data_IF_920553294969
#
_entry.id   IF_920553294969
#
_cell.length_a   1.000
_cell.length_b   1.000
_cell.length_c   1.000
_cell.angle_alpha   90.00
_cell.angle_beta   90.00
_cell.angle_gamma   90.00
#
_symmetry.space_group_name_H-M   'P 1'
#
loop_
_entity.id
_entity.type
_entity.pdbx_description
1 polymer ?
#
# COMPACT_ATOMS: atom_id res chain seq x y z
N UNK A 1 -2.04 15.93 -24.68
CA UNK A 1 -0.27 15.81 -24.65
C UNK A 1 0.30 15.89 -22.61
N UNK A 2 0.52 14.72 -22.57
CA UNK A 2 1.31 13.77 -21.68
C UNK A 2 2.78 13.74 -21.34
N UNK A 3 3.51 14.67 -20.38
CA UNK A 3 5.13 14.69 -20.15
C UNK A 3 5.37 12.90 -20.07
N UNK A 4 6.63 12.56 -20.88
CA UNK A 4 6.89 11.55 -20.74
C UNK A 4 8.17 11.27 -19.86
N UNK A 5 8.83 10.05 -19.43
CA UNK A 5 9.80 10.54 -18.00
C UNK A 5 11.08 10.51 -18.49
N UNK A 6 11.08 11.02 -20.04
CA UNK A 6 12.41 11.13 -20.57
C UNK A 6 12.43 13.02 -20.27
N UNK A 7 10.98 13.51 -21.12
CA UNK A 7 10.92 15.17 -20.51
C UNK A 7 10.57 15.50 -19.38
N UNK A 8 11.39 14.59 -18.12
CA UNK A 8 11.26 15.05 -16.79
C UNK A 8 12.84 15.27 -16.54
N UNK A 9 12.92 13.98 -17.02
CA UNK A 9 14.67 14.02 -16.59
C UNK A 9 15.54 15.03 -18.00
N UNK A 10 15.35 15.44 -19.17
CA UNK A 10 15.85 16.38 -19.43
C UNK A 10 15.60 17.89 -19.01
N UNK A 11 15.00 18.01 -18.26
CA UNK A 11 14.09 19.78 -18.25
C UNK A 11 14.97 20.18 -17.43
N UNK A 12 15.34 21.50 -17.76
CA UNK A 12 16.86 22.38 -16.90
C UNK A 12 15.47 23.20 -16.73
N UNK A 13 16.03 23.80 -15.37
CA UNK A 13 15.84 24.79 -14.47
C UNK A 13 16.80 25.64 -14.09
N UNK A 14 16.09 26.85 -14.96
CA UNK A 14 17.44 28.39 -14.65
C UNK A 14 17.58 28.36 -12.54
N UNK A 15 18.63 28.34 -12.62
CA UNK A 15 19.16 29.24 -11.08
C UNK A 15 19.09 30.73 -11.16
N UNK A 16 17.95 31.06 -9.69
CA UNK A 16 17.91 32.44 -9.65
C UNK A 16 19.25 33.19 -8.54
N UNK A 17 19.67 34.37 -9.14
CA UNK A 17 21.00 34.49 -8.37
C UNK A 17 20.54 35.40 -7.52
N UNK A 18 19.04 36.39 -7.08
CA UNK A 18 18.67 37.34 -6.43
C UNK A 18 17.29 37.25 -5.80
N UNK A 19 17.42 35.98 -5.58
CA UNK A 19 15.86 35.60 -4.97
C UNK A 19 16.09 34.13 -4.50
N UNK A 20 15.79 34.02 -3.17
CA UNK A 20 15.40 32.28 -2.63
C UNK A 20 14.64 31.55 -3.22
N UNK A 21 15.70 30.31 -3.91
CA UNK A 21 15.22 29.74 -4.87
C UNK A 21 14.51 28.82 -4.37
N UNK A 22 14.22 27.32 -5.15
CA UNK A 22 14.07 25.65 -4.25
C UNK A 22 15.65 25.31 -4.29
N UNK A 23 15.80 24.66 -3.65
CA UNK A 23 16.89 23.69 -3.42
C UNK A 23 17.29 22.72 -4.26
N UNK A 24 18.31 22.74 -5.12
CA UNK A 24 18.23 22.15 -6.74
C UNK A 24 18.20 20.84 -6.05
N UNK A 25 18.88 20.28 -4.30
CA UNK A 25 18.81 18.70 -4.80
C UNK A 25 17.55 17.82 -4.32
N UNK A 26 17.16 18.98 -3.30
CA UNK A 26 15.44 18.72 -2.92
C UNK A 26 14.44 18.47 -4.37
N UNK A 27 14.96 19.48 -5.70
CA UNK A 27 14.30 19.50 -6.80
C UNK A 27 14.32 18.21 -7.17
N UNK A 28 15.63 18.08 -7.61
CA UNK A 28 16.02 16.67 -8.37
C UNK A 28 15.50 15.15 -7.13
N UNK A 29 15.84 15.26 -6.12
CA UNK A 29 14.79 14.35 -5.22
C UNK A 29 13.61 13.90 -6.28
N UNK A 30 12.55 15.03 -5.77
CA UNK A 30 11.34 15.06 -6.45
C UNK A 30 10.72 14.71 -7.78
N UNK A 31 12.30 15.41 -8.77
CA UNK A 31 11.84 14.92 -9.88
C UNK A 31 12.01 13.22 -9.77
N UNK A 32 13.17 12.77 -9.64
CA UNK A 32 13.65 11.61 -9.27
C UNK A 32 12.09 10.17 -9.10
N UNK A 33 11.28 11.09 -8.15
CA UNK A 33 9.98 9.82 -7.75
C UNK A 33 9.15 10.85 -8.73
N UNK A 34 8.68 11.73 -9.08
CA UNK A 34 7.63 12.20 -10.21
C UNK A 34 7.89 10.79 -11.28
N UNK A 35 9.49 10.55 -11.63
CA UNK A 35 9.48 9.48 -12.63
C UNK A 35 9.10 8.62 -13.04
N UNK A 36 9.68 8.24 -11.43
CA UNK A 36 9.06 6.48 -11.07
C UNK A 36 7.95 6.23 -11.14
N UNK A 37 7.01 7.58 -11.08
CA UNK A 37 5.16 7.50 -10.58
C UNK A 37 4.92 7.73 -12.59
N UNK A 38 5.17 8.47 -13.06
CA UNK A 38 4.86 8.01 -14.59
C UNK A 38 4.88 7.41 -15.02
N UNK A 39 6.66 6.48 -15.09
CA UNK A 39 6.81 5.04 -15.47
C UNK A 39 5.62 4.11 -15.16
N UNK A 40 5.34 4.02 -13.71
CA UNK A 40 4.76 3.50 -13.15
C UNK A 40 2.94 3.43 -13.60
N UNK A 41 2.61 4.59 -14.13
CA UNK A 41 1.24 4.82 -14.22
C UNK A 41 0.86 4.66 -16.09
N UNK A 42 2.42 4.45 -16.77
CA UNK A 42 1.77 4.51 -18.05
C UNK A 42 2.60 2.95 -18.37
N UNK A 43 2.88 2.21 -17.25
CA UNK A 43 2.98 0.38 -17.11
C UNK A 43 1.11 0.14 -17.02
N UNK A 44 0.94 0.83 -15.94
CA UNK A 44 -0.80 0.17 -15.13
C UNK A 44 -1.70 1.04 -16.52
N UNK A 45 -1.34 1.96 -17.27
CA UNK A 45 -2.09 2.34 -18.30
C UNK A 45 -1.91 1.42 -19.67
N UNK A 46 -0.81 0.92 -20.04
CA UNK A 46 -0.64 -0.14 -21.28
C UNK A 46 -1.30 -1.27 -20.45
N UNK A 47 -1.16 -1.75 -19.33
CA UNK A 47 -2.03 -2.95 -18.82
C UNK A 47 -3.41 -3.16 -19.21
N UNK A 48 -3.77 -1.94 -18.69
CA UNK A 48 -5.24 -1.73 -18.59
C UNK A 48 -5.95 -1.53 -20.30
N UNK A 49 -5.20 -0.90 -21.03
CA UNK A 49 -5.35 -0.88 -22.74
C UNK A 49 -5.37 -2.05 -23.20
N UNK A 50 -4.70 -3.43 -22.36
CA UNK A 50 -4.29 -4.69 -23.67
C UNK A 50 -5.37 -5.29 -23.13
N UNK A 51 -5.89 -5.06 -21.55
CA UNK A 51 -7.34 -6.36 -21.12
C UNK A 51 -8.09 -5.58 -21.76
N UNK A 52 -8.57 -4.28 -21.91
CA UNK A 52 -9.57 -3.68 -22.83
C UNK A 52 -9.24 -4.50 -24.14
N UNK A 53 -8.80 -4.44 -24.42
CA UNK A 53 -7.85 -5.17 -25.90
C UNK A 53 -8.51 -6.65 -26.00
N UNK A 54 -7.88 -7.50 -24.89
CA UNK A 54 -8.35 -8.99 -24.88
C UNK A 54 -10.11 -8.96 -24.40
N UNK A 55 -10.41 -8.09 -23.75
CA UNK A 55 -11.87 -8.53 -23.29
C UNK A 55 -12.90 -7.86 -24.43
N UNK A 56 -12.59 -7.03 -25.48
CA UNK A 56 -13.16 -7.28 -26.81
C UNK A 56 -12.67 -7.70 -27.78
N UNK A 57 -11.21 -8.13 -27.59
CA UNK A 57 -11.51 -9.39 -28.54
C UNK A 57 -12.14 -10.85 -28.22
N UNK A 58 -12.29 -10.69 -27.19
CA UNK A 58 -13.15 -12.24 -26.21
C UNK A 58 -14.79 -11.55 -26.61
N UNK A 59 -15.40 -10.38 -26.60
CA UNK A 59 -16.70 -9.79 -26.45
C UNK A 59 -16.67 -10.17 -28.63
N UNK A 60 -16.26 -9.54 -29.07
CA UNK A 60 -16.17 -9.90 -30.69
C UNK A 60 -16.44 -11.66 -30.92
N UNK A 61 -15.10 -12.01 -30.31
CA UNK A 61 -15.04 -13.87 -30.51
C UNK A 61 -16.45 -14.72 -30.33
N UNK A 62 -16.75 -13.75 -28.97
CA UNK A 62 -18.90 -14.27 -28.39
C UNK A 62 -19.56 -14.25 -29.64
N UNK A 63 -19.74 -13.12 -30.70
CA UNK A 63 -20.37 -13.14 -31.37
C UNK A 63 -21.44 -11.61 -30.96
N UNK A 64 -22.21 -11.58 -32.35
CA UNK A 64 -23.05 -9.85 -31.68
C UNK A 64 -24.30 -10.87 -31.24
N UNK A 65 -24.77 -11.06 -29.81
CA UNK A 65 -25.66 -11.46 -28.88
C UNK A 65 -25.32 -10.96 -27.89
N UNK A 66 -26.25 -10.02 -27.58
CA UNK A 66 -26.27 -8.78 -26.37
C UNK A 66 -24.95 -7.63 -26.40
N UNK A 67 -25.49 -6.96 -27.27
CA UNK A 67 -25.74 -5.51 -27.31
C UNK A 67 -26.81 -4.68 -26.61
N UNK A 68 -27.13 -5.49 -25.80
CA UNK A 68 -28.18 -4.07 -24.62
C UNK A 68 -28.73 -3.88 -23.46
N UNK A 69 -26.95 -3.48 -22.76
CA UNK A 69 -27.41 -3.93 -20.86
C UNK A 69 -27.35 -2.40 -20.48
N UNK A 70 -27.83 -1.01 -20.97
CA UNK A 70 -27.61 -0.12 -20.26
C UNK A 70 -28.74 -0.79 -19.09
N UNK A 71 -27.86 -0.46 -17.78
CA UNK A 71 -28.53 -0.63 -16.45
C UNK A 71 -30.14 0.29 -16.14
N UNK A 72 -31.06 -0.43 -17.04
CA UNK A 72 -32.20 -0.61 -16.32
C UNK A 72 -32.43 -1.16 -14.88
N UNK A 73 -32.74 -0.03 -14.29
CA UNK A 73 -33.21 -0.94 -12.15
C UNK A 73 -34.97 -0.81 -12.83
N UNK A 74 -35.01 -2.55 -12.57
CA UNK A 74 -36.25 -2.92 -12.95
C UNK A 74 -36.50 -3.36 -11.35
N UNK A 75 -37.39 -2.10 -11.02
CA UNK A 75 -37.86 -2.16 -9.73
C UNK A 75 -39.28 -2.97 -10.20
N UNK A 76 -40.20 -3.92 -9.69
CA UNK A 76 -41.12 -4.55 -9.79
C UNK A 76 -42.36 -3.14 -9.49
N UNK A 77 -42.62 -2.87 -10.63
CA UNK A 77 -44.04 -2.22 -10.36
C UNK A 77 -45.08 -3.33 -10.65
N UNK A 78 -45.92 -3.52 -9.18
CA UNK A 78 -47.28 -4.05 -8.92
C UNK A 78 -48.23 -3.40 -10.16
N UNK A 79 -48.75 -4.66 -10.68
CA UNK A 79 -49.70 -4.40 -11.59
C UNK A 79 -50.90 -5.00 -10.75
N UNK A 80 -51.67 -4.11 -10.37
CA UNK A 80 -52.84 -4.52 -10.18
C UNK A 80 -53.87 -5.26 -11.20
N UNK A 81 -54.56 -6.17 -10.82
CA UNK A 81 -55.61 -7.00 -11.17
C UNK A 81 -56.96 -6.25 -11.36
N UNK A 82 -57.43 -5.39 -12.65
CA UNK A 82 -58.78 -5.53 -12.65
C UNK A 82 -59.67 -6.39 -13.51
N UNK A 83 -60.75 -6.90 -12.57
CA UNK A 83 -61.35 -8.52 -13.11
C UNK A 83 -62.81 -7.85 -14.03
N UNK A 84 -62.57 -8.51 -15.26
CA UNK A 84 -64.13 -8.93 -15.94
C UNK A 84 -63.95 -10.27 -16.64
N UNK A 85 -65.02 -10.95 -16.55
CA UNK A 85 -65.57 -12.21 -16.80
C UNK A 85 -66.26 -12.82 -17.84
N UNK A 86 -66.04 -14.16 -18.13
CA UNK A 86 -66.54 -15.19 -18.79
C UNK A 86 -65.44 -16.31 -19.04
N UNK A 87 -65.80 -17.88 -18.67
CA UNK A 87 -67.13 -18.74 -19.17
C UNK A 87 -67.17 -19.77 -18.09
N UNK A 88 -68.12 -20.96 -18.59
CA UNK A 88 -68.44 -21.87 -17.53
C UNK A 88 -68.08 -23.09 -18.48
N UNK A 89 -67.29 -23.87 -17.15
CA UNK A 89 -67.82 -25.53 -16.96
C UNK A 89 -67.60 -26.66 -18.42
N UNK A 90 -67.79 -28.07 -18.16
CA UNK A 90 -67.68 -28.90 -16.63
C UNK A 90 -67.14 -30.48 -16.40
N UNK A 91 -67.27 -30.72 -15.47
CA UNK A 91 -66.83 -32.29 -15.00
C UNK A 91 -65.43 -33.08 -15.23
N UNK A 92 -65.55 -34.04 -14.40
CA UNK A 92 -65.93 -35.05 -13.42
C UNK A 92 -65.20 -35.71 -12.57
N UNK A 93 -65.40 -36.32 -11.34
CA UNK A 93 -66.06 -37.27 -10.85
C UNK A 93 -65.45 -38.49 -11.35
N UNK A 94 -65.31 -39.16 -10.22
CA UNK A 94 -64.57 -40.49 -9.49
C UNK A 94 -64.20 -41.47 -10.60
N UNK A 95 -63.35 -42.67 -10.79
CA UNK A 95 -63.91 -43.92 -10.29
C UNK A 95 -62.65 -44.73 -9.94
N UNK A 96 -62.89 -45.54 -9.09
CA UNK A 96 -61.53 -46.40 -8.72
C UNK A 96 -61.39 -47.27 -9.92
N UNK A 97 -60.08 -47.39 -10.28
CA UNK A 97 -59.40 -48.08 -11.86
C UNK A 97 -58.44 -49.09 -10.97
N UNK A 98 -58.51 -50.54 -11.03
CA UNK A 98 -56.90 -51.22 -10.56
C UNK A 98 -55.69 -50.16 -10.71
N UNK A 99 -56.10 -48.91 -11.99
CA UNK A 99 -54.51 -48.62 -12.55
C UNK A 99 -54.40 -47.31 -11.42
N UNK A 100 -54.94 -47.40 -10.41
CA UNK A 100 -55.09 -46.30 -8.68
C UNK A 100 -54.16 -46.83 -8.05
N UNK A 101 -54.33 -48.11 -7.63
CA UNK A 101 -53.07 -48.73 -6.71
C UNK A 101 -51.95 -48.38 -7.44
N UNK A 102 -51.65 -48.92 -8.64
CA UNK A 102 -50.22 -48.84 -9.06
C UNK A 102 -49.90 -47.10 -9.47
N UNK A 103 -50.74 -46.70 -9.72
CA UNK A 103 -50.28 -44.71 -9.99
C UNK A 103 -49.93 -44.85 -8.11
N UNK A 104 -50.74 -44.89 -7.13
CA UNK A 104 -49.99 -44.80 -5.61
C UNK A 104 -48.61 -45.38 -5.41
N UNK A 105 -48.46 -46.50 -5.72
CA UNK A 105 -47.00 -47.07 -5.42
C UNK A 105 -46.27 -46.44 -6.08
N UNK A 106 -46.48 -45.87 -7.27
CA UNK A 106 -45.43 -45.41 -8.42
C UNK A 106 -45.40 -43.60 -7.44
N UNK A 107 -46.38 -42.86 -7.16
CA UNK A 107 -46.12 -41.82 -6.45
C UNK A 107 -45.31 -42.29 -4.96
N UNK A 108 -45.37 -43.32 -3.98
CA UNK A 108 -44.78 -43.05 -2.79
C UNK A 108 -43.01 -43.38 -3.49
N UNK A 109 -42.85 -44.26 -4.71
CA UNK A 109 -41.56 -44.43 -4.76
C UNK A 109 -41.04 -43.36 -5.14
N UNK A 110 -41.62 -42.45 -5.78
CA UNK A 110 -41.11 -41.42 -6.50
C UNK A 110 -40.95 -40.05 -5.04
N UNK A 111 -42.00 -39.88 -4.31
CA UNK A 111 -41.94 -39.30 -2.79
C UNK A 111 -40.39 -39.73 -1.88
N UNK A 112 -40.66 -41.54 -2.01
CA UNK A 112 -39.15 -41.39 -1.23
C UNK A 112 -37.74 -41.76 -2.36
N UNK A 113 -38.03 -41.45 -3.21
CA UNK A 113 -36.85 -41.08 -3.79
C UNK A 113 -36.32 -39.84 -3.85
N UNK A 114 -37.34 -38.94 -3.95
CA UNK A 114 -37.35 -37.37 -3.70
C UNK A 114 -36.74 -36.99 -2.57
N UNK A 115 -37.48 -37.69 -1.35
CA UNK A 115 -36.73 -37.67 -0.02
C UNK A 115 -35.26 -37.68 0.27
N UNK A 116 -35.10 -38.74 -0.44
CA UNK A 116 -33.52 -39.47 -0.65
C UNK A 116 -32.70 -38.26 -0.98
N UNK A 117 -33.23 -37.94 -2.49
CA UNK A 117 -32.26 -36.82 -2.77
C UNK A 117 -32.26 -35.57 -2.73
N UNK A 118 -33.16 -35.01 -1.22
CA UNK A 118 -33.52 -33.46 -1.08
C UNK A 118 -32.22 -34.04 0.37
N UNK A 119 -32.31 -35.45 0.80
CA UNK A 119 -30.91 -35.68 2.14
C UNK A 119 -29.95 -35.33 1.85
N UNK A 120 -29.47 -36.65 0.49
CA UNK A 120 -28.32 -36.11 -0.18
C UNK A 120 -27.81 -34.75 -0.39
N UNK A 121 -28.74 -33.78 -0.88
CA UNK A 121 -29.04 -32.50 -1.23
C UNK A 121 -28.23 -31.95 0.13
N UNK A 122 -28.94 -32.41 0.69
CA UNK A 122 -28.52 -31.47 2.47
C UNK A 122 -27.49 -31.41 2.81
N UNK A 123 -27.17 -33.16 3.30
CA UNK A 123 -25.64 -33.62 3.25
C UNK A 123 -25.05 -32.73 2.41
N UNK A 124 -24.77 -33.42 1.25
CA UNK A 124 -23.79 -32.61 0.45
C UNK A 124 -23.56 -30.63 0.87
N UNK A 125 -24.78 -30.26 0.56
CA UNK A 125 -24.20 -28.51 1.39
C UNK A 125 -23.79 -28.30 2.15
N UNK A 126 -23.94 -29.27 3.58
CA UNK A 126 -23.58 -29.38 4.98
C UNK A 126 -22.02 -29.44 4.64
N UNK A 127 -21.78 -30.72 4.05
CA UNK A 127 -19.89 -31.01 4.03
C UNK A 127 -19.45 -29.88 3.45
N UNK A 128 -19.98 -29.08 1.96
CA UNK A 128 -19.84 -28.06 1.28
C UNK A 128 -19.41 -27.07 2.61
N UNK A 129 -20.28 -26.62 2.88
CA UNK A 129 -20.59 -25.30 3.52
C UNK A 129 -19.29 -25.77 4.89
N UNK A 130 -19.13 -27.18 5.87
CA UNK A 130 -18.27 -26.95 7.02
C UNK A 130 -17.05 -27.19 6.16
N UNK A 131 -16.26 -27.53 4.77
CA UNK A 131 -15.03 -27.37 4.20
C UNK A 131 -14.66 -25.83 3.67
N UNK A 132 -16.06 -24.86 3.40
CA UNK A 132 -15.50 -24.14 2.38
C UNK A 132 -15.36 -22.93 4.17
N UNK A 133 -16.21 -23.40 5.29
CA UNK A 133 -16.02 -22.69 6.24
C UNK A 133 -14.47 -22.66 7.54
N UNK A 134 -14.07 -24.58 7.49
CA UNK A 134 -12.93 -24.71 7.68
C UNK A 134 -11.41 -24.13 6.72
N UNK A 135 -11.67 -23.83 5.87
CA UNK A 135 -10.80 -23.43 4.71
C UNK A 135 -10.38 -21.98 4.74
N UNK A 136 -12.06 -21.89 5.05
CA UNK A 136 -12.19 -19.89 5.85
C UNK A 136 -11.19 -19.65 6.60
N UNK A 137 -11.18 -20.30 7.87
CA UNK A 137 -11.11 -20.45 9.22
C UNK A 137 -9.07 -20.43 9.05
N UNK A 138 -9.10 -21.55 8.41
CA UNK A 138 -7.51 -21.33 7.91
C UNK A 138 -6.85 -20.74 7.60
N UNK A 139 -7.40 -19.70 6.54
CA UNK A 139 -6.85 -19.12 5.55
C UNK A 139 -6.69 -17.39 6.65
N UNK A 140 -7.82 -17.32 6.98
CA UNK A 140 -7.60 -16.22 8.37
C UNK A 140 -6.79 -16.17 9.31
N UNK A 141 -6.68 -17.58 9.91
CA UNK A 141 -5.33 -17.87 10.86
C UNK A 141 -3.92 -17.70 10.04
N UNK A 142 -4.17 -18.38 8.63
CA UNK A 142 -2.31 -18.55 7.99
C UNK A 142 -2.39 -16.71 7.61
N UNK A 143 -3.27 -15.71 7.28
CA UNK A 143 -2.78 -14.62 7.51
C UNK A 143 -2.80 -13.87 8.55
N UNK A 144 -3.62 -13.75 9.35
CA UNK A 144 -3.44 -13.49 10.94
C UNK A 144 -1.78 -13.42 11.78
N UNK A 145 -1.44 -14.85 11.24
CA UNK A 145 0.21 -15.66 11.46
C UNK A 145 1.16 -14.59 11.20
N UNK A 146 1.03 -14.50 9.53
CA UNK A 146 1.98 -13.92 8.72
C UNK A 146 1.60 -12.55 9.20
N UNK A 147 0.49 -11.76 8.88
CA UNK A 147 0.43 -10.08 9.60
C UNK A 147 1.00 -9.98 11.10
N UNK A 148 1.43 -11.06 11.61
CA UNK A 148 1.74 -10.75 12.98
C UNK A 148 3.32 -10.76 13.12
N UNK A 149 3.67 -11.70 12.31
CA UNK A 149 5.36 -12.32 12.19
C UNK A 149 5.96 -10.76 11.25
N UNK A 150 5.13 -10.33 10.60
CA UNK A 150 5.90 -8.98 9.81
C UNK A 150 5.72 -8.15 10.39
N UNK A 151 4.34 -7.58 11.77
CA UNK A 151 4.79 -6.64 12.33
C UNK A 151 5.69 -7.00 13.39
N UNK A 152 5.96 -8.15 14.00
CA UNK A 152 6.90 -8.02 14.72
C UNK A 152 8.32 -7.71 14.00
N UNK A 153 8.72 -8.28 12.84
CA UNK A 153 9.95 -8.41 12.13
C UNK A 153 10.22 -6.86 11.67
N UNK A 154 9.27 -5.85 11.91
CA UNK A 154 9.11 -4.35 11.05
C UNK A 154 9.34 -3.63 12.59
N UNK A 155 8.07 -3.66 13.88
CA UNK A 155 8.89 -3.77 15.22
C UNK A 155 10.60 -3.83 15.72
N UNK A 156 10.35 -4.91 15.40
CA UNK A 156 11.78 -5.23 15.64
C UNK A 156 13.17 -4.02 14.97
N UNK A 157 13.02 -4.57 13.74
CA UNK A 157 14.25 -3.85 12.72
C UNK A 157 13.83 -2.19 13.29
N UNK A 158 13.09 -1.28 13.49
CA UNK A 158 12.51 -0.19 14.26
C UNK A 158 13.41 -0.25 15.40
N UNK A 159 13.31 -1.34 16.12
CA UNK A 159 14.04 -0.71 17.69
C UNK A 159 15.73 -1.31 16.81
N UNK A 160 16.09 -1.54 16.20
CA UNK A 160 17.62 -2.00 15.76
C UNK A 160 18.07 -0.44 15.07
N UNK A 161 17.28 -0.28 14.49
CA UNK A 161 17.79 1.23 13.28
C UNK A 161 17.51 2.08 14.86
N UNK A 162 16.35 2.29 15.67
CA UNK A 162 16.90 3.18 16.60
C UNK A 162 18.23 3.45 17.55
N UNK A 163 18.21 2.31 18.05
CA UNK A 163 19.38 1.90 18.59
C UNK A 163 20.63 2.50 17.97
N UNK A 164 20.77 1.70 16.67
CA UNK A 164 22.22 2.11 15.58
C UNK A 164 22.59 3.75 15.65
N UNK A 165 21.12 4.79 15.73
CA UNK A 165 21.05 5.93 15.49
C UNK A 165 21.56 6.85 16.86
N UNK A 166 21.03 5.95 18.05
CA UNK A 166 21.40 6.39 19.19
C UNK A 166 22.63 6.25 19.56
N UNK A 167 23.57 4.92 19.18
CA UNK A 167 25.02 4.66 18.79
C UNK A 167 25.90 5.66 17.97
N UNK A 168 25.47 6.11 17.04
CA UNK A 168 25.96 7.20 16.43
C UNK A 168 25.93 8.63 16.65
N UNK A 169 24.59 8.85 17.55
CA UNK A 169 24.64 10.27 17.80
C UNK A 169 25.66 10.23 19.36
N UNK A 170 25.95 9.32 20.26
CA UNK A 170 26.77 8.89 21.04
C UNK A 170 28.37 9.08 20.48
N UNK A 171 27.99 8.18 19.76
CA UNK A 171 29.68 8.55 19.10
C UNK A 171 29.80 9.80 18.50
N UNK A 172 28.95 10.25 17.95
CA UNK A 172 28.91 12.12 17.28
C UNK A 172 29.18 12.84 18.20
N UNK A 173 28.52 13.18 19.32
CA UNK A 173 28.41 13.79 20.82
C UNK A 173 30.36 13.68 21.42
N UNK A 174 30.50 12.31 21.27
CA UNK A 174 32.00 11.76 21.96
C UNK A 174 32.93 12.50 21.32
N UNK A 175 33.13 12.65 20.03
CA UNK A 175 33.82 13.50 19.16
C UNK A 175 33.74 15.02 19.18
N UNK A 176 32.66 15.18 19.28
CA UNK A 176 32.28 16.83 19.66
C UNK A 176 33.05 17.08 21.20
N UNK A 177 32.55 16.39 21.57
CA UNK A 177 33.10 16.75 23.53
C UNK A 177 34.70 16.82 23.38
N UNK A 178 35.43 15.58 22.28
CA UNK A 178 36.75 15.30 22.40
C UNK A 178 37.44 16.95 21.59
N UNK A 179 36.73 17.23 20.44
CA UNK A 179 36.92 18.99 19.65
C UNK A 179 37.23 19.55 20.38
N UNK A 180 35.92 19.61 20.92
CA UNK A 180 35.69 20.65 21.86
C UNK A 180 36.78 21.12 23.40
N UNK A 181 37.53 19.83 23.70
CA UNK A 181 38.27 19.79 24.73
C UNK A 181 39.88 19.75 24.28
N UNK A 182 39.99 19.50 23.33
CA UNK A 182 41.45 19.84 22.32
C UNK A 182 41.32 21.06 21.52
N UNK A 183 40.11 21.94 21.41
CA UNK A 183 40.23 23.53 21.12
C UNK A 183 40.33 24.34 22.58
N UNK A 184 39.66 23.94 23.43
CA UNK A 184 40.16 24.60 25.04
C UNK A 184 41.37 24.46 25.47
N UNK A 185 41.98 23.33 25.03
CA UNK A 185 43.24 22.88 26.04
C UNK A 185 44.54 23.04 25.14
N UNK A 186 44.44 23.55 23.64
CA UNK A 186 44.84 24.39 22.64
C UNK A 186 45.08 26.00 23.08
N UNK A 187 43.50 26.43 23.32
CA UNK A 187 43.82 27.86 23.49
C UNK A 187 44.47 28.18 24.89
N UNK A 188 44.03 27.27 25.61
CA UNK A 188 44.78 27.70 26.68
C UNK A 188 46.80 27.71 26.50
N UNK A 189 47.36 26.43 26.09
CA UNK A 189 48.25 26.63 25.65
C UNK A 189 49.11 27.55 24.90
N UNK A 190 48.28 28.24 24.02
CA UNK A 190 48.68 29.50 23.02
C UNK A 190 48.52 30.56 24.25
N UNK A 191 47.37 30.71 25.10
CA UNK A 191 47.74 31.93 25.67
C UNK A 191 49.14 31.20 26.82
N UNK A 192 49.20 30.82 27.38
CA UNK A 192 50.04 30.52 28.00
C UNK A 192 51.93 30.71 27.68
N UNK A 193 52.13 29.62 26.15
CA UNK A 193 52.91 30.60 25.49
C UNK A 193 53.12 32.51 25.49
N UNK A 194 52.10 32.51 24.68
CA UNK A 194 52.10 33.86 24.60
C UNK A 194 51.94 35.09 25.80
N UNK A 195 51.70 34.82 27.02
CA UNK A 195 52.14 35.16 28.24
C UNK A 195 53.94 35.16 28.88
N UNK A 196 53.95 34.04 28.44
CA UNK A 196 55.50 33.51 28.77
C UNK A 196 56.23 34.58 27.93
N UNK A 197 55.84 34.45 26.67
CA UNK A 197 56.80 35.49 25.66
C UNK A 197 56.68 36.81 25.51
N UNK A 198 55.53 37.37 26.56
CA UNK A 198 55.52 38.93 26.69
C UNK A 198 56.10 39.22 27.71
N UNK A 199 56.14 38.33 28.97
CA UNK A 199 56.70 38.27 30.42
C UNK A 199 58.30 37.88 30.17
N UNK A 200 59.26 37.35 29.11
CA UNK A 200 60.28 37.34 28.81
C UNK A 200 60.56 38.89 28.20
N UNK A 201 59.99 39.09 27.55
CA UNK A 201 60.68 40.43 26.65
C UNK A 201 60.20 41.63 27.76
N UNK A 202 59.13 41.97 28.42
CA UNK A 202 59.18 42.51 29.76
C UNK A 202 60.42 42.58 31.06
N UNK A 203 60.67 41.47 30.90
CA UNK A 203 61.93 41.30 31.77
C UNK A 203 63.22 41.20 31.58
N UNK A 204 63.33 40.89 30.24
CA UNK A 204 64.66 41.61 29.03
C UNK A 204 65.09 43.41 29.29
N UNK A 205 65.99 43.51 30.12
CA UNK A 205 66.07 44.78 30.92
C UNK A 205 66.75 45.74 29.28
N UNK A 206 65.72 46.95 29.05
CA UNK A 206 66.47 47.57 28.19
C UNK A 206 68.04 47.71 28.87
N UNK A 207 68.90 47.36 27.37
CA UNK A 207 69.99 47.62 27.94
C UNK A 207 70.37 49.34 28.37
N UNK A 208 70.59 49.74 29.49
CA UNK A 208 71.16 51.23 30.04
C UNK A 208 71.98 51.72 29.37
N UNK A 209 72.36 51.27 28.20
CA UNK A 209 73.50 52.18 27.68
C UNK A 209 73.06 53.74 27.52
N UNK A 210 73.27 54.41 28.65
CA UNK A 210 73.28 55.41 28.61
C UNK A 210 74.82 55.92 27.89
N UNK A 211 75.03 56.90 26.94
CA UNK A 211 76.26 56.98 26.57
C UNK A 211 77.15 57.99 27.65
N UNK A 212 78.20 57.26 28.38
CA UNK A 212 79.01 58.55 29.27
C UNK A 212 79.79 58.73 28.26
N UNK A 213 79.09 60.45 28.30
CA UNK A 213 80.42 61.51 27.57
C UNK A 213 79.28 62.70 28.16
N UNK A 214 79.94 63.11 28.96
CA UNK A 214 79.94 64.78 29.26
C UNK A 214 80.65 65.11 30.39
N UNK A 215 82.07 64.69 30.60
CA UNK A 215 82.43 65.88 31.56
C UNK A 215 84.21 65.29 31.60
#
# INVERSE_FOLDING_TARGET
MALTPEDVVNQKFTITKFRDGYDLDQVDDFLDTVVEEIRQRDAEKQELEAKIAELTAQLEERGPVAADETIVVEAPVAVAPTPAPAEEAPAADGAQRPDAIKSSAMLQMALELHDKYVSEGETTRDELINAAQTKSTQMVDDAERTARELVEEAQKRRTDELRAHSDEMEKLNQVVAELRGFESEYRSTLRSYIQSQLRDLDSSPEPLVRPEGLE
#
